data_IF_848371409910
#
_entry.id   IF_848371409910
#
_cell.length_a   1.000
_cell.length_b   1.000
_cell.length_c   1.000
_cell.angle_alpha   90.00
_cell.angle_beta   90.00
_cell.angle_gamma   90.00
#
_symmetry.space_group_name_H-M   'P 1'
#
loop_
_entity.id
_entity.type
_entity.pdbx_description
1 polymer ?
#
# COMPACT_ATOMS: atom_id res chain seq x y z
N UNK A 1 -14.00 17.04 8.07
CA UNK A 1 -13.79 17.29 6.94
C UNK A 1 -15.07 16.79 6.45
N UNK A 2 -16.24 17.47 5.76
CA UNK A 2 -17.50 16.83 4.82
C UNK A 2 -16.50 16.29 3.48
N UNK A 3 -16.30 15.40 3.33
CA UNK A 3 -16.15 14.88 2.16
C UNK A 3 -17.00 15.38 0.96
N UNK A 4 -16.24 15.76 -0.06
CA UNK A 4 -17.43 15.85 -1.23
C UNK A 4 -18.38 15.78 -2.01
N UNK A 5 -19.36 15.62 -2.68
CA UNK A 5 -19.90 14.31 -3.25
C UNK A 5 -18.77 14.36 -4.72
N UNK A 6 -18.16 13.65 -4.70
CA UNK A 6 -17.52 13.15 -6.29
C UNK A 6 -18.30 12.55 -7.45
N UNK A 7 -18.53 13.37 -8.02
CA UNK A 7 -19.40 12.74 -8.97
C UNK A 7 -18.41 13.07 -10.65
N UNK A 8 -18.12 11.49 -11.32
CA UNK A 8 -17.10 11.57 -12.30
C UNK A 8 -18.39 11.46 -13.47
N UNK A 9 -17.62 11.91 -14.55
CA UNK A 9 -18.29 12.18 -15.86
C UNK A 9 -18.20 11.01 -16.91
N UNK A 10 -17.10 10.57 -16.48
CA UNK A 10 -16.17 9.60 -16.98
C UNK A 10 -15.08 8.90 -16.05
N UNK A 11 -14.38 7.83 -16.43
CA UNK A 11 -13.40 7.33 -15.73
C UNK A 11 -12.15 8.21 -15.52
N UNK A 12 -11.71 8.38 -14.31
CA UNK A 12 -11.07 9.61 -13.44
C UNK A 12 -9.23 9.15 -14.25
N UNK A 13 -8.34 9.91 -14.27
CA UNK A 13 -6.81 9.51 -14.25
C UNK A 13 -6.34 9.55 -12.85
N UNK A 14 -5.64 8.59 -12.66
CA UNK A 14 -4.55 8.87 -11.51
C UNK A 14 -3.35 8.85 -11.78
N UNK A 15 -2.59 9.69 -10.92
CA UNK A 15 -0.85 9.93 -10.89
C UNK A 15 -0.23 9.43 -10.14
N UNK A 16 0.40 8.22 -10.75
CA UNK A 16 1.08 7.28 -9.84
C UNK A 16 2.92 7.59 -9.85
N UNK A 17 3.68 8.26 -8.45
CA UNK A 17 4.67 8.37 -8.84
C UNK A 17 5.18 6.66 -7.91
N UNK A 18 6.34 6.36 -9.59
CA UNK A 18 7.05 5.46 -9.55
C UNK A 18 8.75 5.57 -9.16
N UNK A 19 8.84 6.40 -9.11
CA UNK A 19 10.09 6.86 -8.76
C UNK A 19 10.17 8.68 -7.95
N UNK A 20 11.10 8.35 -6.63
CA UNK A 20 11.24 9.69 -5.68
C UNK A 20 12.61 9.40 -5.79
N UNK A 21 13.61 9.40 -6.35
CA UNK A 21 15.16 9.02 -5.90
C UNK A 21 16.25 10.23 -6.94
N UNK A 22 17.38 10.42 -6.28
CA UNK A 22 18.21 11.84 -7.23
C UNK A 22 19.16 10.75 -8.18
N UNK A 23 18.73 9.21 -8.58
CA UNK A 23 19.86 9.04 -9.09
C UNK A 23 19.35 9.14 -10.88
N UNK A 24 20.75 8.66 -11.52
CA UNK A 24 20.25 8.63 -13.05
C UNK A 24 19.12 7.20 -13.34
N UNK A 25 18.40 7.67 -14.17
CA UNK A 25 17.56 6.56 -14.97
C UNK A 25 17.44 6.48 -16.79
N UNK A 26 17.15 5.50 -17.11
CA UNK A 26 16.79 4.95 -18.12
C UNK A 26 15.57 4.78 -18.32
N UNK A 27 14.43 5.60 -19.62
CA UNK A 27 13.61 4.73 -19.73
C UNK A 27 13.31 4.32 -21.02
N UNK A 28 12.78 3.66 -21.53
CA UNK A 28 12.63 2.43 -22.74
C UNK A 28 10.98 3.21 -23.20
N UNK A 29 10.79 3.48 -24.35
CA UNK A 29 9.27 3.87 -24.45
C UNK A 29 9.36 3.03 -26.02
N UNK A 30 7.87 2.13 -26.12
CA UNK A 30 7.80 1.22 -27.34
C UNK A 30 6.38 1.98 -27.87
N UNK A 31 6.58 1.99 -29.28
CA UNK A 31 5.47 2.92 -29.71
C UNK A 31 6.23 4.73 -29.80
N UNK A 32 4.90 5.02 -30.56
CA UNK A 32 5.79 6.94 -30.60
C UNK A 32 5.31 7.31 -29.75
N UNK A 33 5.92 8.39 -29.15
CA UNK A 33 5.16 9.72 -27.89
C UNK A 33 6.25 11.55 -28.32
N UNK A 34 5.16 11.92 -28.46
CA UNK A 34 5.18 12.99 -28.36
C UNK A 34 6.03 14.09 -27.19
N UNK A 35 6.90 14.71 -27.09
CA UNK A 35 8.00 15.23 -26.04
C UNK A 35 7.39 16.57 -25.74
N UNK A 36 6.54 17.19 -24.48
CA UNK A 36 5.84 18.57 -24.39
C UNK A 36 6.41 18.68 -23.58
N UNK A 37 7.16 20.16 -23.30
CA UNK A 37 7.87 20.61 -22.48
C UNK A 37 6.88 21.94 -22.59
N UNK A 38 6.88 23.01 -21.73
CA UNK A 38 6.36 24.58 -21.60
C UNK A 38 5.27 24.38 -22.76
N UNK A 39 4.44 23.12 -22.67
CA UNK A 39 2.95 23.54 -23.79
C UNK A 39 3.40 23.30 -25.34
N UNK A 40 4.41 22.90 -25.61
CA UNK A 40 4.77 22.97 -26.90
C UNK A 40 5.85 21.70 -27.02
N UNK A 41 5.19 20.71 -27.59
CA UNK A 41 6.02 19.80 -28.44
C UNK A 41 7.02 19.94 -28.76
N UNK A 42 8.23 19.93 -28.34
CA UNK A 42 9.28 19.97 -28.67
C UNK A 42 9.68 18.64 -29.38
N UNK A 43 9.83 17.70 -29.83
CA UNK A 43 10.32 16.63 -30.31
C UNK A 43 9.09 15.28 -30.48
N UNK A 44 9.03 14.35 -31.25
CA UNK A 44 8.61 12.85 -31.17
C UNK A 44 9.73 11.85 -31.05
N UNK A 45 9.53 10.99 -30.18
CA UNK A 45 10.59 9.61 -30.09
C UNK A 45 9.62 8.33 -30.63
N UNK A 46 10.09 7.56 -30.88
CA UNK A 46 9.59 6.05 -31.48
C UNK A 46 10.32 5.08 -31.03
N UNK A 47 10.28 4.28 -29.87
CA UNK A 47 10.75 2.52 -29.85
C UNK A 47 12.19 2.91 -29.78
N UNK A 48 12.85 3.85 -28.59
CA UNK A 48 14.10 3.99 -28.25
C UNK A 48 14.16 4.47 -26.43
N UNK A 49 15.70 4.20 -26.25
CA UNK A 49 15.95 4.68 -25.12
C UNK A 49 16.72 6.31 -24.76
N UNK A 50 15.88 6.55 -23.27
CA UNK A 50 16.48 7.96 -23.48
C UNK A 50 17.05 7.64 -22.14
N UNK A 51 18.07 8.84 -21.54
CA UNK A 51 18.84 8.59 -20.04
C UNK A 51 18.04 10.15 -19.51
N UNK A 52 17.89 10.26 -17.93
CA UNK A 52 17.71 11.33 -17.88
C UNK A 52 18.65 11.31 -16.14
N UNK A 53 19.13 12.66 -15.69
CA UNK A 53 20.35 12.71 -14.94
C UNK A 53 19.53 13.98 -13.77
N UNK A 54 19.91 13.90 -12.54
CA UNK A 54 19.14 14.77 -11.71
C UNK A 54 20.07 16.22 -11.89
N UNK A 55 20.84 16.22 -12.23
CA UNK A 55 22.02 17.01 -12.43
C UNK A 55 22.23 17.83 -11.67
N UNK A 56 23.07 19.08 -11.71
CA UNK A 56 23.33 20.01 -10.45
C UNK A 56 22.98 21.63 -10.84
N UNK A 57 22.53 21.72 -9.50
CA UNK A 57 22.19 23.08 -9.32
C UNK A 57 20.37 23.28 -9.71
N UNK A 58 20.29 21.90 -9.37
CA UNK A 58 18.01 21.86 -9.23
C UNK A 58 17.87 21.86 -10.78
N UNK A 59 19.13 21.78 -11.75
CA UNK A 59 18.75 21.38 -13.31
C UNK A 59 18.60 20.16 -13.79
N UNK A 60 17.68 19.53 -13.72
CA UNK A 60 17.90 18.37 -14.41
C UNK A 60 18.38 17.73 -15.91
N UNK A 61 18.86 16.94 -16.50
CA UNK A 61 18.88 17.07 -17.82
C UNK A 61 18.33 15.24 -18.70
N UNK A 62 17.96 15.73 -19.37
CA UNK A 62 17.20 15.17 -20.37
C UNK A 62 17.96 14.47 -21.53
N UNK A 63 18.24 13.41 -21.89
CA UNK A 63 19.28 13.18 -23.20
C UNK A 63 18.48 12.12 -23.80
N UNK A 64 18.34 12.93 -24.65
CA UNK A 64 17.05 12.29 -26.09
C UNK A 64 17.83 11.85 -27.01
N UNK A 65 17.89 10.94 -28.27
CA UNK A 65 18.55 10.58 -29.19
C UNK A 65 19.58 11.20 -29.68
N UNK A 66 18.75 12.58 -29.53
CA UNK A 66 18.66 14.09 -31.00
C UNK A 66 19.42 15.10 -30.57
N UNK A 67 19.31 15.20 -29.18
CA UNK A 67 18.99 16.82 -28.21
C UNK A 67 19.36 16.12 -26.50
N UNK A 68 19.48 16.88 -25.98
CA UNK A 68 19.69 17.21 -24.79
C UNK A 68 19.08 18.55 -24.34
N UNK A 69 18.48 18.38 -23.57
CA UNK A 69 17.47 18.97 -22.38
C UNK A 69 17.35 19.33 -21.40
N UNK A 70 18.07 20.86 -21.01
CA UNK A 70 18.35 21.24 -19.33
C UNK A 70 16.67 21.68 -19.00
N UNK A 71 16.07 21.26 -17.84
CA UNK A 71 14.82 21.59 -17.66
C UNK A 71 14.32 22.07 -15.94
N UNK A 72 13.61 22.83 -15.90
CA UNK A 72 13.31 23.40 -14.90
C UNK A 72 11.54 23.00 -14.40
N UNK A 73 10.86 22.84 -15.11
CA UNK A 73 9.11 22.52 -15.14
C UNK A 73 9.47 20.94 -15.91
N UNK A 74 7.92 20.42 -15.31
CA UNK A 74 7.85 19.09 -16.19
C UNK A 74 7.72 18.91 -17.59
N UNK A 75 8.46 17.60 -17.84
CA UNK A 75 8.26 17.26 -19.41
C UNK A 75 7.59 15.90 -19.53
N UNK A 76 6.55 16.12 -20.64
CA UNK A 76 4.66 15.15 -20.35
C UNK A 76 5.61 14.44 -21.78
N UNK A 77 5.31 13.02 -21.74
CA UNK A 77 5.33 12.22 -22.60
C UNK A 77 3.78 11.61 -23.18
N UNK A 78 3.34 11.91 -23.99
CA UNK A 78 1.96 11.51 -24.17
C UNK A 78 2.33 10.22 -25.60
N UNK A 79 1.62 9.49 -25.52
CA UNK A 79 1.40 8.18 -26.19
C UNK A 79 0.90 8.81 -27.55
N UNK A 80 0.89 8.70 -28.99
CA UNK A 80 0.48 9.12 -30.57
C UNK A 80 -0.07 7.24 -31.12
N UNK A 81 -1.81 7.49 -30.15
CA UNK A 81 -2.29 6.26 -30.53
C UNK A 81 -2.78 6.07 -31.81
N UNK A 82 -2.20 4.96 -32.37
CA UNK A 82 -3.18 4.97 -33.93
C UNK A 82 -4.59 4.33 -33.55
N UNK A 83 -5.03 5.28 -33.85
CA UNK A 83 -6.73 4.62 -34.19
C UNK A 83 -7.04 3.29 -35.22
N UNK A 84 -6.30 2.99 -35.95
CA UNK A 84 -6.60 2.13 -36.95
C UNK A 84 -6.03 0.75 -36.53
N UNK A 85 -5.61 0.86 -34.98
CA UNK A 85 -5.03 -0.51 -34.69
C UNK A 85 -6.06 -0.96 -33.51
N UNK A 86 -5.86 -2.38 -33.39
CA UNK A 86 -7.40 -3.43 -32.95
C UNK A 86 -6.72 -3.41 -31.58
N UNK A 87 -5.16 -3.50 -31.12
CA UNK A 87 -4.66 -3.92 -30.23
C UNK A 87 -5.29 -2.81 -28.87
N UNK A 88 -5.43 -3.16 -27.85
CA UNK A 88 -5.70 -2.00 -26.67
C UNK A 88 -4.80 -1.30 -26.95
N UNK A 89 -5.00 0.26 -26.06
CA UNK A 89 -4.14 1.29 -26.16
C UNK A 89 -2.64 0.84 -25.06
N UNK A 90 -3.04 0.24 -24.43
CA UNK A 90 -2.35 -0.13 -23.11
C UNK A 90 -0.87 -1.17 -23.55
N UNK A 91 -1.55 -1.53 -25.01
CA UNK A 91 -0.66 -2.64 -24.93
C UNK A 91 0.71 -2.22 -26.26
N UNK A 92 -0.04 -0.99 -27.25
CA UNK A 92 0.43 -0.57 -27.45
C UNK A 92 1.82 0.32 -27.90
N UNK A 93 1.16 1.10 -27.04
CA UNK A 93 2.40 2.27 -26.22
C UNK A 93 2.27 2.10 -25.00
N UNK A 94 3.67 1.95 -24.65
CA UNK A 94 4.28 2.01 -23.11
C UNK A 94 5.81 2.20 -23.35
N UNK A 95 5.77 2.42 -21.70
CA UNK A 95 7.33 2.46 -21.31
C UNK A 95 8.20 1.73 -20.35
N UNK A 96 9.06 1.08 -20.25
CA UNK A 96 9.74 0.66 -19.59
C UNK A 96 10.88 1.59 -18.76
N UNK A 97 11.00 1.63 -17.69
CA UNK A 97 11.39 1.88 -16.50
C UNK A 97 11.49 1.02 -15.40
N UNK A 98 13.03 0.71 -14.97
CA UNK A 98 13.38 -0.32 -13.59
C UNK A 98 12.93 -1.66 -13.99
N UNK A 99 13.00 -2.18 -15.02
CA UNK A 99 12.61 -3.77 -15.54
C UNK A 99 10.84 -4.23 -15.72
N UNK A 100 10.26 -2.95 -15.04
CA UNK A 100 8.59 -2.67 -15.65
C UNK A 100 8.09 -2.01 -16.44
N UNK A 101 6.86 -2.37 -16.91
CA UNK A 101 6.46 -1.71 -18.16
C UNK A 101 4.78 -1.29 -17.91
N UNK A 102 5.00 0.14 -18.04
CA UNK A 102 3.63 0.93 -17.92
C UNK A 102 3.10 1.35 -18.80
N UNK A 103 1.96 1.34 -19.01
CA UNK A 103 0.81 2.47 -20.15
C UNK A 103 0.66 3.30 -19.66
N UNK A 104 0.18 4.42 -20.44
CA UNK A 104 -0.01 5.50 -20.98
C UNK A 104 0.91 6.88 -20.99
N UNK A 105 0.55 7.55 -20.69
CA UNK A 105 1.30 8.71 -20.23
C UNK A 105 2.34 8.45 -19.01
N UNK A 106 3.49 9.61 -19.16
CA UNK A 106 4.30 9.78 -17.91
C UNK A 106 4.73 11.43 -18.11
N UNK A 107 5.26 11.83 -16.77
CA UNK A 107 5.65 13.46 -16.63
C UNK A 107 7.27 13.11 -15.87
N UNK A 108 7.96 13.38 -16.08
CA UNK A 108 9.00 14.10 -15.59
C UNK A 108 9.31 15.36 -14.84
N UNK A 109 9.23 15.15 -13.37
CA UNK A 109 8.82 16.50 -12.59
C UNK A 109 10.11 17.04 -11.58
N UNK A 110 11.02 18.09 -12.12
CA UNK A 110 11.89 18.41 -11.52
C UNK A 110 11.67 19.14 -9.75
N UNK A 111 12.12 18.60 -9.13
CA UNK A 111 12.14 18.66 -7.72
C UNK A 111 12.56 19.73 -6.64
N UNK A 112 12.76 20.28 -6.16
CA UNK A 112 13.56 21.49 -4.77
C UNK A 112 14.77 20.66 -4.34
N UNK A 113 14.31 19.18 -4.06
CA UNK A 113 15.53 18.13 -3.45
C UNK A 113 16.15 18.12 -4.46
N UNK A 114 16.28 18.17 -5.59
CA UNK A 114 17.29 17.78 -6.83
C UNK A 114 17.17 16.48 -6.94
N UNK A 115 15.97 15.65 -6.89
CA UNK A 115 14.83 14.95 -7.59
C UNK A 115 14.56 14.93 -8.53
N UNK A 116 14.31 14.02 -9.68
CA UNK A 116 13.26 13.92 -10.72
C UNK A 116 12.30 12.72 -10.53
N UNK A 117 11.20 13.10 -10.07
CA UNK A 117 9.89 12.59 -10.03
C UNK A 117 9.68 11.72 -11.35
N UNK A 118 8.84 10.29 -11.63
CA UNK A 118 8.71 9.97 -12.18
C UNK A 118 6.91 9.54 -12.26
N UNK A 119 6.45 10.28 -13.07
CA UNK A 119 4.71 10.19 -12.68
C UNK A 119 4.17 9.14 -13.66
N UNK A 120 3.38 8.69 -13.54
CA UNK A 120 2.78 7.30 -14.97
C UNK A 120 1.66 7.96 -14.48
N UNK A 121 0.59 8.77 -15.50
CA UNK A 121 -0.70 8.84 -15.88
C UNK A 121 -1.26 7.70 -16.77
N UNK A 122 -2.35 7.43 -16.03
CA UNK A 122 -2.95 6.38 -16.61
C UNK A 122 -4.65 6.13 -16.17
N UNK A 123 -5.31 5.62 -16.89
CA UNK A 123 -7.15 5.35 -16.68
C UNK A 123 -6.98 4.65 -15.16
N UNK A 124 -8.00 4.68 -14.38
CA UNK A 124 -8.31 3.98 -12.74
C UNK A 124 -8.34 2.85 -13.22
N UNK A 125 -9.28 2.28 -13.78
CA UNK A 125 -9.55 1.11 -14.40
C UNK A 125 -8.01 0.48 -14.84
N UNK A 126 -7.44 0.73 -16.02
CA UNK A 126 -5.69 0.00 -16.29
C UNK A 126 -4.93 0.36 -15.16
N UNK A 127 -5.19 1.30 -13.99
CA UNK A 127 -4.22 1.41 -12.66
C UNK A 127 -4.33 -0.30 -11.99
N UNK A 128 -5.87 -0.41 -11.95
CA UNK A 128 -6.48 -1.61 -11.18
C UNK A 128 -5.82 -2.69 -11.72
N UNK A 129 -5.63 -2.85 -12.79
CA UNK A 129 -5.17 -4.29 -13.17
C UNK A 129 -3.76 -4.35 -12.94
N UNK A 130 -3.35 -3.44 -13.01
CA UNK A 130 -1.71 -3.70 -12.46
C UNK A 130 -1.42 -3.79 -10.85
N UNK A 131 -2.72 -3.48 -9.85
CA UNK A 131 -2.41 -3.15 -8.45
C UNK A 131 -3.77 -4.78 -7.96
N UNK A 132 -4.36 -4.97 -8.61
CA UNK A 132 -5.38 -5.95 -7.62
C UNK A 132 -4.63 -7.22 -7.73
N UNK A 133 -3.59 -7.85 -8.53
CA UNK A 133 -2.86 -9.38 -8.18
C UNK A 133 -1.85 -9.12 -7.36
N UNK A 134 -1.64 -7.68 -7.26
CA UNK A 134 -0.57 -7.90 -6.47
C UNK A 134 -0.84 -7.73 -4.46
N UNK A 135 -2.24 -6.89 -4.57
CA UNK A 135 -2.48 -6.96 -3.20
C UNK A 135 -3.47 -8.14 -3.03
N UNK A 136 -3.70 -8.69 -3.55
CA UNK A 136 -4.59 -10.16 -3.35
C UNK A 136 -4.15 -11.31 -3.35
N UNK A 137 -4.03 -11.84 -4.52
CA UNK A 137 -2.92 -12.94 -5.02
C UNK A 137 -2.79 -13.09 -6.13
N UNK A 138 -1.71 -13.51 -6.50
CA UNK A 138 -0.85 -13.38 -7.58
C UNK A 138 -1.36 -14.45 -9.10
N UNK A 139 -2.14 -15.38 -8.69
CA UNK A 139 -2.76 -16.29 -9.47
C UNK A 139 -3.93 -16.34 -8.75
N UNK A 140 -4.91 -15.93 -8.80
CA UNK A 140 -6.18 -16.40 -8.30
C UNK A 140 -7.04 -17.25 -9.15
N UNK A 141 -7.80 -18.24 -8.44
CA UNK A 141 -8.67 -18.77 -9.05
C UNK A 141 -10.15 -19.04 -8.82
N UNK A 142 -10.89 -19.70 -9.81
CA UNK A 142 -12.09 -19.18 -10.71
C UNK A 142 -13.13 -18.70 -8.95
N UNK A 143 -13.23 -19.91 -7.93
CA UNK A 143 -13.69 -19.88 -6.94
C UNK A 143 -13.18 -17.88 -6.01
N UNK A 144 -12.14 -17.71 -6.16
CA UNK A 144 -11.72 -16.20 -5.96
C UNK A 144 -12.11 -14.89 -6.45
N UNK A 145 -13.01 -15.45 -7.81
CA UNK A 145 -13.10 -14.38 -8.47
C UNK A 145 -14.07 -13.32 -7.56
N UNK A 146 -14.86 -13.61 -6.79
CA UNK A 146 -15.33 -12.44 -6.12
C UNK A 146 -14.96 -11.63 -4.63
N UNK A 147 -13.73 -12.47 -4.57
CA UNK A 147 -12.85 -11.72 -3.89
C UNK A 147 -11.96 -10.52 -4.40
N UNK A 148 -11.25 -11.08 -6.20
CA UNK A 148 -10.90 -10.24 -6.72
C UNK A 148 -11.56 -8.79 -7.19
N UNK A 149 -12.82 -9.48 -7.12
CA UNK A 149 -14.04 -7.82 -7.28
C UNK A 149 -14.35 -7.36 -6.35
N UNK A 150 -14.12 -7.92 -5.10
CA UNK A 150 -14.28 -6.83 -3.41
C UNK A 150 -12.76 -6.14 -3.56
N UNK A 151 -11.86 -6.61 -4.10
CA UNK A 151 -10.40 -6.40 -3.89
C UNK A 151 -10.56 -4.83 -4.88
N UNK A 152 -10.90 -5.21 -5.76
CA UNK A 152 -11.11 -3.94 -7.06
C UNK A 152 -11.73 -2.62 -6.61
N UNK A 153 -12.76 -3.36 -6.06
CA UNK A 153 -13.62 -2.37 -5.74
C UNK A 153 -12.91 -1.03 -4.36
N UNK A 154 -12.55 -2.40 -3.88
CA UNK A 154 -12.00 -1.53 -2.13
C UNK A 154 -10.36 -0.26 -2.52
N UNK A 155 -9.86 -1.07 -3.74
CA UNK A 155 -8.39 -0.84 -4.22
C UNK A 155 -9.19 0.72 -5.29
N UNK A 156 -10.00 0.86 -5.54
CA UNK A 156 -10.67 1.89 -6.52
C UNK A 156 -11.36 3.30 -5.45
N UNK A 157 -11.83 2.68 -4.28
CA UNK A 157 -12.29 3.17 -3.39
C UNK A 157 -10.89 4.09 -2.50
N UNK A 158 -9.95 3.60 -2.61
CA UNK A 158 -8.68 3.94 -1.92
C UNK A 158 -7.88 4.77 -3.06
N UNK A 159 -7.64 4.65 -4.28
CA UNK A 159 -7.57 5.50 -5.00
C UNK A 159 -7.99 6.90 -5.42
N UNK A 160 -9.33 6.67 -5.65
CA UNK A 160 -11.01 7.97 -5.63
C UNK A 160 -10.11 8.79 -4.60
N UNK A 161 -10.45 8.07 -3.34
CA UNK A 161 -9.80 9.29 -1.91
C UNK A 161 -8.35 9.77 -2.04
N UNK A 162 -7.66 9.15 -2.69
CA UNK A 162 -6.35 9.76 -2.95
C UNK A 162 -6.40 10.80 -4.08
N UNK A 163 -6.62 10.72 -5.00
CA UNK A 163 -7.25 11.34 -6.00
C UNK A 163 -7.34 12.91 -5.43
N UNK A 164 -8.25 12.90 -4.56
CA UNK A 164 -9.71 13.62 -3.83
C UNK A 164 -8.43 14.37 -2.76
N UNK A 165 -7.53 13.41 -2.14
CA UNK A 165 -7.08 14.56 -1.26
C UNK A 165 -5.17 14.84 -2.29
N UNK A 166 -5.00 14.55 -3.51
CA UNK A 166 -3.95 15.19 -3.97
C UNK A 166 -4.23 16.42 -4.57
N UNK A 167 -5.29 17.29 -4.58
CA UNK A 167 -5.52 18.59 -5.44
C UNK A 167 -4.71 19.57 -5.48
N UNK A 168 -3.89 19.72 -4.86
CA UNK A 168 -2.61 20.55 -4.82
C UNK A 168 -1.39 19.48 -5.18
N UNK A 169 -1.03 18.13 -5.08
CA UNK A 169 0.30 17.46 -4.89
C UNK A 169 0.49 17.61 -6.83
N UNK A 170 1.80 16.84 -6.92
CA UNK A 170 2.07 16.41 -7.81
C UNK A 170 2.03 15.03 -8.59
N UNK A 171 1.78 14.18 -7.57
CA UNK A 171 0.74 12.93 -7.71
C UNK A 171 -0.09 12.54 -7.11
N UNK A 172 -1.05 11.70 -6.94
CA UNK A 172 -1.89 10.96 -6.19
C UNK A 172 -1.98 9.87 -5.14
N UNK A 173 -0.70 8.98 -5.49
CA UNK A 173 -0.43 7.52 -5.13
C UNK A 173 1.09 7.09 -4.92
N UNK A 174 1.61 6.55 -4.00
CA UNK A 174 2.72 5.84 -5.00
C UNK A 174 2.88 4.17 -5.31
N UNK A 175 3.38 3.87 -6.04
CA UNK A 175 3.51 2.54 -6.76
C UNK A 175 3.95 1.79 -6.04
N UNK A 176 3.98 1.61 -4.79
CA UNK A 176 4.36 0.74 -3.67
C UNK A 176 4.40 0.53 -2.31
N UNK A 177 4.47 0.23 -1.33
CA UNK A 177 4.15 -0.09 -0.07
C UNK A 177 3.67 1.02 0.78
N UNK A 178 3.95 2.04 0.36
CA UNK A 178 3.50 3.27 0.87
C UNK A 178 1.97 3.70 0.69
N UNK A 179 1.29 2.90 -0.54
CA UNK A 179 0.06 3.46 -0.65
C UNK A 179 -0.10 1.74 -1.63
N UNK A 180 -0.46 1.83 -2.90
CA UNK A 180 -0.98 0.11 -3.25
C UNK A 180 0.29 -0.24 -4.35
N UNK A 181 0.61 -1.38 -4.13
CA UNK A 181 1.84 -1.82 -5.27
C UNK A 181 1.07 -2.54 -6.17
N UNK A 182 1.47 -1.33 -7.40
CA UNK A 182 1.87 -1.32 -8.88
C UNK A 182 2.91 -2.17 -9.96
N UNK A 183 2.52 -2.69 -10.47
CA UNK A 183 3.39 -3.38 -11.18
C UNK A 183 3.05 -3.12 -13.00
N UNK A 184 2.88 -2.01 -12.92
CA UNK A 184 2.20 -1.64 -14.57
C UNK A 184 1.60 -3.28 -15.58
N UNK A 185 2.07 -3.23 -16.39
CA UNK A 185 1.42 -4.33 -17.32
C UNK A 185 2.57 -6.05 -16.90
N UNK A 186 3.23 -6.21 -16.38
CA UNK A 186 3.82 -7.44 -16.04
C UNK A 186 2.85 -7.64 -14.53
N UNK A 187 1.80 -6.95 -13.97
CA UNK A 187 0.75 -7.19 -12.78
C UNK A 187 -0.73 -7.84 -13.38
N UNK A 188 -1.03 -8.01 -14.81
CA UNK A 188 -1.94 -8.12 -15.37
C UNK A 188 -2.24 -9.58 -15.04
N UNK A 189 -3.30 -10.42 -14.53
CA UNK A 189 -3.87 -11.69 -14.50
C UNK A 189 -5.01 -11.76 -15.11
N UNK A 190 -5.52 -12.39 -15.97
CA UNK A 190 -6.97 -12.50 -16.77
C UNK A 190 -7.79 -12.72 -15.62
N UNK A 191 -8.03 -13.21 -14.31
CA UNK A 191 -9.16 -13.53 -13.79
C UNK A 191 -9.30 -11.96 -12.73
N UNK A 192 -8.16 -11.18 -12.61
CA UNK A 192 -8.31 -10.15 -11.48
C UNK A 192 -8.86 -9.01 -12.92
N UNK A 193 -8.16 -8.83 -14.36
CA UNK A 193 -8.77 -7.96 -15.44
C UNK A 193 -10.06 -8.21 -15.03
N UNK A 194 -10.52 -9.41 -15.34
CA UNK A 194 -12.35 -9.85 -15.19
C UNK A 194 -12.94 -9.27 -13.96
N UNK A 195 -12.42 -9.46 -12.92
CA UNK A 195 -12.69 -8.46 -11.98
C UNK A 195 -12.67 -7.11 -12.06
N UNK A 196 -11.87 -6.57 -12.24
CA UNK A 196 -11.76 -5.24 -12.66
C UNK A 196 -12.84 -4.59 -13.48
N UNK A 197 -12.98 -5.25 -14.86
CA UNK A 197 -13.69 -4.94 -15.54
C UNK A 197 -15.44 -4.86 -15.29
N UNK A 198 -15.80 -6.13 -14.55
CA UNK A 198 -16.94 -6.44 -14.29
C UNK A 198 -17.37 -5.65 -12.73
N UNK A 199 -16.74 -4.67 -12.38
CA UNK A 199 -16.79 -3.80 -11.25
C UNK A 199 -16.29 -2.47 -11.69
N UNK A 200 -16.24 -2.41 -12.56
CA UNK A 200 -15.94 -0.51 -13.53
C UNK A 200 -16.88 0.22 -13.33
N UNK A 201 -16.11 0.80 -11.73
CA UNK A 201 -17.06 2.38 -11.52
C UNK A 201 -17.91 2.08 -10.33
N UNK A 202 -17.71 0.76 -9.91
CA UNK A 202 -18.71 0.42 -8.48
C UNK A 202 -17.43 0.78 -7.30
N UNK A 203 -18.40 1.57 -6.65
CA UNK A 203 -17.82 1.88 -5.17
C UNK A 203 -17.92 1.61 -4.08
N UNK A 204 -17.91 1.55 -3.16
CA UNK A 204 -18.22 1.36 -1.62
C UNK A 204 -18.92 2.77 -1.07
N UNK A 205 -19.65 3.67 -1.28
CA UNK A 205 -19.96 4.75 -0.69
C UNK A 205 -21.08 4.68 0.78
N UNK A 206 -20.57 5.76 1.91
CA UNK A 206 -21.11 6.17 3.52
C UNK A 206 -21.74 7.54 3.15
N UNK A 207 -22.69 7.81 3.24
CA UNK A 207 -23.40 8.75 3.35
C UNK A 207 -23.26 9.81 2.80
N UNK A 208 -23.37 9.41 1.05
CA UNK A 208 -23.38 10.21 -0.37
C UNK A 208 -21.98 10.57 -0.64
N UNK A 209 -20.90 10.09 -0.02
CA UNK A 209 -19.31 9.81 -0.47
C UNK A 209 -18.63 8.76 -0.18
N UNK A 210 -17.44 8.36 -1.37
CA UNK A 210 -16.65 7.45 -1.36
C UNK A 210 -16.68 6.67 -0.05
N UNK A 211 -16.36 5.59 0.84
CA UNK A 211 -15.85 5.32 2.18
C UNK A 211 -14.41 5.04 1.95
N UNK A 212 -13.86 5.16 2.90
CA UNK A 212 -12.07 4.61 3.21
C UNK A 212 -12.20 3.49 3.06
N UNK A 213 -11.90 2.84 2.22
CA UNK A 213 -11.68 1.56 2.62
C UNK A 213 -10.27 0.41 2.13
N UNK A 214 -9.89 0.34 3.71
CA UNK A 214 -8.62 -0.07 3.88
C UNK A 214 -8.47 -1.29 4.09
N UNK A 215 -7.37 -1.67 3.74
CA UNK A 215 -7.57 -3.52 3.47
C UNK A 215 -6.18 -4.00 3.79
N UNK A 216 -5.92 -5.17 4.59
CA UNK A 216 -4.90 -6.03 4.70
C UNK A 216 -5.13 -7.63 4.74
N UNK A 217 -3.84 -7.83 4.52
CA UNK A 217 -3.19 -9.16 4.21
C UNK A 217 -4.24 -10.57 5.26
N UNK A 218 -4.21 -10.11 6.29
CA UNK A 218 -4.87 -11.07 7.37
C UNK A 218 -5.34 -10.87 8.39
N UNK A 219 -6.78 -10.86 9.25
CA UNK A 219 -6.92 -9.95 10.58
C UNK A 219 -6.66 -11.25 11.40
N UNK A 220 -6.78 -12.21 11.17
CA UNK A 220 -6.56 -13.23 12.45
C UNK A 220 -7.95 -13.46 13.29
N UNK A 221 -8.88 -13.45 12.67
CA UNK A 221 -10.17 -13.37 12.79
C UNK A 221 -11.01 -12.51 13.90
N UNK A 222 -10.92 -10.78 13.92
CA UNK A 222 -10.85 -10.14 14.17
C UNK A 222 -10.43 -8.60 13.65
N UNK A 223 -11.70 -7.51 13.02
CA UNK A 223 -10.44 -6.67 12.14
C UNK A 223 -10.39 -5.47 13.23
N UNK A 224 -9.84 -4.56 13.58
CA UNK A 224 -9.79 -3.33 14.20
C UNK A 224 -10.18 -2.25 14.14
N UNK A 225 -10.22 -0.84 14.58
CA UNK A 225 -11.08 -0.11 14.20
C UNK A 225 -10.17 1.16 14.05
N UNK A 226 -10.25 2.03 13.18
CA UNK A 226 -9.25 2.67 12.82
C UNK A 226 -8.45 3.83 13.38
N UNK A 227 -9.32 4.09 14.35
CA UNK A 227 -8.67 4.93 15.68
C UNK A 227 -7.90 3.91 16.37
N UNK A 228 -7.92 3.37 16.64
CA UNK A 228 -6.95 2.29 17.16
C UNK A 228 -5.51 2.30 16.65
N UNK A 229 -5.48 2.24 15.34
CA UNK A 229 -4.33 1.92 14.88
C UNK A 229 -3.89 3.15 14.60
N UNK A 230 -4.49 4.03 14.10
CA UNK A 230 -3.67 5.44 13.65
C UNK A 230 -4.20 6.26 14.48
N UNK A 231 -3.45 6.77 15.22
CA UNK A 231 -3.53 7.46 16.40
C UNK A 231 -4.20 8.95 15.94
N UNK A 232 -5.05 9.70 16.10
CA UNK A 232 -5.69 10.70 15.74
C UNK A 232 -6.71 10.77 14.75
N UNK A 233 -6.73 9.75 13.75
CA UNK A 233 -7.63 9.00 12.85
C UNK A 233 -9.31 9.54 13.98
N UNK A 234 -10.23 10.19 13.04
CA UNK A 234 -11.61 9.94 13.57
C UNK A 234 -12.24 8.25 13.01
N UNK A 235 -12.98 8.32 14.70
CA UNK A 235 -13.82 7.19 14.68
C UNK A 235 -14.82 7.04 12.78
N UNK A 236 -14.28 5.93 12.23
CA UNK A 236 -15.69 5.85 10.98
C UNK A 236 -16.40 5.00 11.51
N UNK A 237 -17.74 4.85 11.15
CA UNK A 237 -18.79 4.25 11.48
C UNK A 237 -18.59 2.59 11.25
N UNK A 238 -18.52 2.79 9.48
CA UNK A 238 -18.12 1.28 9.17
C UNK A 238 -16.64 0.83 9.28
N UNK A 239 -15.94 1.30 10.11
CA UNK A 239 -14.43 0.99 10.09
C UNK A 239 -14.30 0.73 12.00
N UNK A 240 -15.20 -0.07 12.71
CA UNK A 240 -14.91 0.31 13.54
C UNK A 240 -14.73 -1.30 14.56
N UNK A 241 -14.22 -2.61 13.46
CA UNK A 241 -13.99 -3.93 13.88
C UNK A 241 -14.97 -4.67 13.80
N UNK A 242 -14.21 -5.70 13.62
CA UNK A 242 -15.65 -6.84 13.00
C UNK A 242 -15.05 -8.01 13.28
N UNK A 243 -16.01 -9.02 13.95
CA UNK A 243 -15.75 -10.28 14.02
C UNK A 243 -15.99 -11.04 12.33
N UNK A 244 -14.49 -11.62 12.37
CA UNK A 244 -14.30 -12.33 10.93
C UNK A 244 -14.39 -13.75 11.23
N UNK A 245 -15.48 -13.86 11.71
CA UNK A 245 -15.51 -15.91 11.40
C UNK A 245 -16.81 -16.85 11.25
N UNK A 246 -16.76 -17.61 10.51
CA UNK A 246 -17.67 -18.04 9.84
C UNK A 246 -18.62 -18.59 11.01
N UNK A 247 -19.81 -18.19 11.25
CA UNK A 247 -20.75 -18.82 12.00
C UNK A 247 -21.27 -20.16 11.92
N UNK A 248 -21.14 -20.85 11.05
CA UNK A 248 -21.16 -22.12 10.38
C UNK A 248 -20.11 -23.20 11.33
N UNK A 249 -18.74 -22.77 11.05
CA UNK A 249 -17.71 -23.74 11.00
C UNK A 249 -17.26 -23.40 12.19
N UNK A 250 -17.02 -21.94 13.20
CA UNK A 250 -16.43 -21.18 14.06
C UNK A 250 -15.71 -20.75 13.82
N UNK A 251 -15.04 -21.12 12.56
CA UNK A 251 -13.34 -20.50 12.32
C UNK A 251 -12.92 -19.29 11.62
N UNK A 252 -12.40 -18.61 11.52
CA UNK A 252 -11.88 -17.33 10.91
C UNK A 252 -11.89 -17.87 9.26
N UNK A 253 -12.64 -17.20 9.00
CA UNK A 253 -12.48 -16.83 7.30
C UNK A 253 -11.29 -17.11 6.63
N UNK A 254 -10.25 -16.35 7.15
CA UNK A 254 -8.84 -16.04 6.73
C UNK A 254 -7.96 -17.27 7.34
N UNK A 255 -8.78 -18.72 7.65
CA UNK A 255 -7.64 -19.46 8.52
C UNK A 255 -6.91 -20.34 7.71
N UNK A 256 -6.89 -20.50 6.00
CA UNK A 256 -5.97 -20.48 5.34
C UNK A 256 -4.80 -19.83 4.82
N UNK A 257 -4.85 -18.32 5.71
CA UNK A 257 -3.81 -17.47 5.42
C UNK A 257 -2.50 -18.39 5.58
N UNK A 258 -1.14 -18.04 4.86
CA UNK A 258 -0.24 -19.26 5.38
C UNK A 258 0.40 -17.62 6.23
N UNK A 259 -0.01 -16.85 6.39
CA UNK A 259 0.37 -15.76 7.73
C UNK A 259 -0.37 -15.92 8.85
N UNK A 260 -1.21 -16.88 9.30
CA UNK A 260 -2.55 -16.70 10.53
C UNK A 260 -1.64 -17.04 11.39
N UNK A 261 -0.64 -18.04 11.48
CA UNK A 261 -0.01 -18.04 12.68
C UNK A 261 1.36 -17.66 12.24
N UNK A 262 2.04 -16.92 13.71
CA UNK A 262 3.89 -16.43 13.35
C UNK A 262 4.18 -16.70 14.62
N UNK A 263 5.84 -16.97 14.62
CA UNK A 263 6.53 -17.28 15.72
C UNK A 263 7.72 -15.80 15.28
N UNK A 264 8.12 -15.47 16.38
CA UNK A 264 9.73 -14.27 15.71
C UNK A 264 10.29 -14.55 17.07
N UNK A 265 11.77 -14.47 17.04
CA UNK A 265 12.20 -14.86 18.27
C UNK A 265 13.80 -14.05 17.94
N UNK A 266 13.96 -13.25 19.10
CA UNK A 266 15.08 -12.66 19.25
C UNK A 266 16.09 -13.12 20.80
N UNK A 267 16.99 -13.11 20.51
CA UNK A 267 18.15 -13.25 21.43
C UNK A 267 18.20 -12.26 22.25
N UNK A 268 18.82 -11.53 23.58
CA UNK A 268 19.27 -10.45 24.09
C UNK A 268 19.87 -9.42 23.61
N UNK A 269 21.08 -10.21 22.58
CA UNK A 269 21.83 -8.88 21.96
C UNK A 269 21.17 -8.33 20.86
N UNK A 270 20.19 -9.27 20.32
CA UNK A 270 19.66 -8.67 18.31
C UNK A 270 18.52 -7.77 19.45
N UNK A 271 17.49 -8.27 20.80
CA UNK A 271 16.82 -7.33 21.44
C UNK A 271 17.23 -6.08 21.80
N UNK A 272 18.07 -5.79 22.16
CA UNK A 272 19.18 -4.31 22.78
C UNK A 272 19.37 -3.66 21.61
N UNK A 273 20.12 -4.09 20.55
CA UNK A 273 20.46 -3.36 19.26
C UNK A 273 18.75 -3.22 18.64
N UNK A 274 17.97 -3.80 18.21
CA UNK A 274 17.03 -3.56 17.55
C UNK A 274 16.03 -2.27 18.53
N UNK A 275 16.17 -2.46 19.72
CA UNK A 275 15.01 -1.64 20.56
C UNK A 275 15.54 -0.16 20.26
N UNK A 276 17.13 -0.20 20.22
CA UNK A 276 18.02 0.93 20.55
C UNK A 276 17.90 1.57 19.23
N UNK A 277 18.03 1.09 18.44
CA UNK A 277 18.04 1.60 16.91
C UNK A 277 16.31 1.71 16.06
N UNK A 278 15.52 1.37 16.61
CA UNK A 278 14.19 1.44 15.80
C UNK A 278 13.26 2.34 17.11
N UNK A 279 13.39 2.55 18.40
CA UNK A 279 12.59 3.22 19.10
C UNK A 279 12.22 4.65 19.07
N UNK A 280 12.79 5.24 18.36
CA UNK A 280 12.47 6.98 17.76
C UNK A 280 11.70 6.35 16.65
N UNK A 281 11.55 5.99 15.59
CA UNK A 281 10.78 5.25 15.08
C UNK A 281 9.31 4.93 15.20
N UNK A 282 9.70 3.89 16.14
CA UNK A 282 8.07 3.36 16.64
C UNK A 282 7.42 4.65 17.87
N UNK A 283 7.94 5.05 18.03
CA UNK A 283 7.81 6.50 19.15
C UNK A 283 8.72 7.57 18.64
N UNK A 284 7.44 8.70 17.97
CA UNK A 284 8.39 9.94 17.84
C UNK A 284 8.17 10.97 18.84
N UNK A 285 8.09 10.49 20.32
CA UNK A 285 8.32 10.84 21.49
C UNK A 285 10.07 10.88 21.90
N UNK A 286 10.22 10.00 21.22
CA UNK A 286 12.12 9.44 21.63
C UNK A 286 12.63 10.47 20.37
N UNK A 287 14.16 10.28 20.98
CA UNK A 287 15.23 11.06 19.57
C UNK A 287 15.46 9.57 19.30
N UNK A 288 16.75 9.91 17.97
CA UNK A 288 17.60 9.00 17.82
C UNK A 288 18.92 8.58 18.20
N UNK A 289 19.29 9.88 19.44
CA UNK A 289 20.03 9.81 20.34
C UNK A 289 19.65 9.20 21.84
N UNK A 290 18.27 8.39 21.63
CA UNK A 290 18.03 7.75 23.14
C UNK A 290 18.81 6.55 23.13
N UNK A 291 19.63 6.40 24.43
CA UNK A 291 20.88 5.38 24.53
C UNK A 291 19.68 4.71 25.05
N UNK A 292 19.11 3.28 24.75
CA UNK A 292 18.61 2.21 25.35
C UNK A 292 19.43 1.69 26.10
N UNK A 293 19.69 1.48 27.35
CA UNK A 293 20.21 0.36 27.81
C UNK A 293 19.74 -1.26 28.01
N UNK A 294 20.94 -2.09 28.12
CA UNK A 294 19.94 -3.51 28.32
C UNK A 294 18.88 -3.87 28.82
N UNK A 295 18.13 -4.59 28.39
CA UNK A 295 17.08 -4.38 28.45
C UNK A 295 16.22 -5.76 29.64
N UNK A 296 15.87 -5.58 30.27
CA UNK A 296 15.25 -6.25 31.42
C UNK A 296 14.45 -7.04 31.04
N UNK A 297 12.86 -6.49 30.90
CA UNK A 297 11.60 -6.73 30.48
C UNK A 297 11.17 -6.05 29.45
N UNK A 298 9.80 -6.71 28.88
CA UNK A 298 9.33 -5.86 27.55
C UNK A 298 7.64 -7.17 27.97
N UNK A 299 6.41 -5.84 28.37
CA UNK A 299 5.35 -6.61 28.64
C UNK A 299 4.56 -5.87 28.32
N UNK A 300 3.50 -6.43 27.96
CA UNK A 300 2.04 -5.97 26.99
C UNK A 300 1.16 -5.53 28.71
N UNK A 301 0.78 -4.15 28.66
CA UNK A 301 0.36 -3.14 29.71
C UNK A 301 -1.17 -3.43 29.17
N UNK A 302 -1.75 -2.82 28.15
CA UNK A 302 -3.10 -3.39 27.74
C UNK A 302 -3.21 -3.29 26.08
N UNK A 303 -4.52 -4.06 25.83
CA UNK A 303 -4.77 -4.36 24.64
C UNK A 303 -6.43 -4.02 24.24
N UNK A 304 -6.78 -3.92 23.03
CA UNK A 304 -7.57 -3.65 22.47
C UNK A 304 -8.80 -4.25 22.46
N UNK A 305 -9.85 -4.62 22.44
CA UNK A 305 -11.29 -5.07 22.15
C UNK A 305 -11.09 -6.79 21.30
N UNK A 306 -9.57 -6.06 20.53
CA UNK A 306 -9.67 -7.24 19.25
C UNK A 306 -8.36 -7.99 19.87
N UNK A 307 -7.99 -7.86 20.85
CA UNK A 307 -6.82 -8.75 21.41
C UNK A 307 -5.66 -8.05 21.01
N UNK A 308 -5.38 -7.19 19.68
CA UNK A 308 -4.29 -6.38 19.53
C UNK A 308 -3.64 -5.71 20.71
N UNK A 309 -2.31 -5.44 20.95
CA UNK A 309 -1.63 -4.95 22.01
C UNK A 309 -2.03 -3.47 21.51
N UNK A 310 -2.21 -2.68 22.20
CA UNK A 310 -2.43 -1.62 22.52
C UNK A 310 -1.32 -0.77 22.93
N UNK A 311 -0.32 -1.11 24.20
CA UNK A 311 0.63 -0.70 24.48
C UNK A 311 1.56 -1.65 25.51
N UNK A 312 2.47 -1.47 24.86
CA UNK A 312 4.30 -2.15 25.22
C UNK A 312 5.24 -1.17 25.92
N UNK A 313 5.71 -1.67 27.00
CA UNK A 313 6.23 -0.90 28.13
C UNK A 313 7.42 -2.10 28.01
N UNK A 314 8.34 -1.51 27.51
CA UNK A 314 10.54 -1.53 27.85
C UNK A 314 10.84 -1.05 28.98
N UNK A 315 11.28 -2.16 30.13
CA UNK A 315 12.27 -1.73 31.17
C UNK A 315 13.52 -2.36 30.79
N UNK A 316 14.74 -1.44 30.99
CA UNK A 316 15.82 -1.68 31.12
C UNK A 316 16.74 -1.67 32.79
N UNK A 317 17.87 -2.11 32.37
CA UNK A 317 18.45 -2.36 33.85
C UNK A 317 18.50 -1.30 34.82
N UNK A 318 18.98 0.45 33.88
CA UNK A 318 18.76 1.08 34.84
C UNK A 318 17.39 1.34 35.22
N UNK A 319 16.42 0.91 35.17
CA UNK A 319 14.88 1.03 35.54
C UNK A 319 14.33 2.18 34.51
N UNK A 320 14.84 2.41 33.95
CA UNK A 320 14.15 3.24 32.55
C UNK A 320 13.03 2.92 32.28
N UNK A 321 12.06 3.41 31.35
CA UNK A 321 10.81 2.50 31.24
C UNK A 321 10.60 3.14 29.72
N UNK A 322 10.09 2.75 28.70
CA UNK A 322 9.93 3.67 27.21
C UNK A 322 8.48 2.54 26.76
N UNK A 323 7.79 3.29 26.29
CA UNK A 323 6.30 2.54 25.87
C UNK A 323 6.30 2.90 24.12
N UNK A 324 5.48 2.04 23.45
CA UNK A 324 5.07 1.75 22.22
C UNK A 324 3.65 1.71 22.28
N UNK A 325 2.87 2.41 21.04
CA UNK A 325 1.99 1.88 21.09
C UNK A 325 1.40 1.81 19.65
N UNK A 326 0.09 1.00 19.86
CA UNK A 326 -0.54 0.32 18.60
C UNK A 326 0.26 0.25 17.40
N UNK A 327 -0.27 0.45 16.15
CA UNK A 327 0.60 -0.46 14.79
C UNK A 327 1.76 0.06 15.23
N UNK A 328 2.48 0.90 15.91
CA UNK A 328 3.60 1.54 15.69
C UNK A 328 4.47 0.83 16.43
N UNK A 329 3.98 -0.11 17.58
CA UNK A 329 4.81 -1.41 17.98
C UNK A 329 5.07 -2.22 16.57
N UNK A 330 4.63 -2.03 15.65
CA UNK A 330 5.19 -3.30 14.45
C UNK A 330 6.42 -2.37 14.06
N UNK A 331 6.92 -0.96 14.08
CA UNK A 331 8.01 -0.86 13.35
C UNK A 331 9.41 -1.19 14.88
N UNK A 332 9.11 -1.71 15.62
CA UNK A 332 10.05 -1.69 16.66
C UNK A 332 10.84 -2.93 16.42
N UNK A 333 9.90 -4.02 16.29
CA UNK A 333 10.33 -5.31 15.73
C UNK A 333 10.42 -5.78 14.42
N UNK A 334 11.44 -6.47 13.92
CA UNK A 334 11.67 -6.21 12.77
C UNK A 334 12.02 -8.04 12.59
N UNK A 335 11.15 -8.47 11.05
CA UNK A 335 11.53 -9.80 10.62
C UNK A 335 12.72 -9.78 9.91
N UNK A 336 13.41 -11.08 9.94
CA UNK A 336 14.98 -11.32 9.45
C UNK A 336 14.78 -10.53 8.06
N UNK A 337 14.08 -10.63 7.35
CA UNK A 337 14.14 -9.82 6.02
C UNK A 337 13.89 -8.40 5.94
N UNK A 338 13.96 -7.44 6.98
CA UNK A 338 14.13 -6.03 7.75
C UNK A 338 12.73 -5.63 7.94
N UNK A 339 11.55 -6.38 7.45
CA UNK A 339 10.22 -6.18 6.83
C UNK A 339 9.88 -5.67 8.58
N UNK A 340 8.63 -5.11 8.65
CA UNK A 340 7.84 -4.18 10.01
C UNK A 340 7.41 -5.58 11.11
N UNK A 341 7.60 -5.84 11.65
CA UNK A 341 6.16 -6.82 12.83
C UNK A 341 4.66 -7.38 11.79
N UNK A 342 4.57 -8.66 11.77
CA UNK A 342 3.64 -8.82 11.05
C UNK A 342 2.21 -8.53 11.71
N UNK A 343 1.87 -8.34 12.84
CA UNK A 343 0.21 -7.81 13.37
C UNK A 343 1.12 -7.45 14.83
N UNK A 344 0.16 -6.74 15.33
CA UNK A 344 -0.16 -6.24 16.84
C UNK A 344 -0.41 -6.98 17.90
N UNK A 345 -1.39 -8.59 16.85
CA UNK A 345 -2.16 -9.27 17.61
C UNK A 345 -1.22 -10.91 17.86
N UNK A 346 0.15 -10.76 19.13
CA UNK A 346 0.63 -11.64 19.47
C UNK A 346 0.85 -11.65 21.19
N UNK A 347 0.85 -12.66 21.13
CA UNK A 347 1.91 -12.78 22.77
C UNK A 347 3.22 -12.95 23.19
N UNK A 348 3.83 -12.79 24.61
CA UNK A 348 5.33 -12.49 24.70
C UNK A 348 5.35 -13.82 25.51
N UNK A 349 6.60 -14.14 25.23
CA UNK A 349 7.33 -15.35 26.21
C UNK A 349 8.91 -15.13 26.25
N UNK A 350 9.11 -14.97 27.38
CA UNK A 350 10.53 -14.11 27.78
C UNK A 350 10.77 -15.57 28.19
N UNK A 351 12.11 -16.65 27.57
CA UNK A 351 13.21 -16.96 28.48
C UNK A 351 14.15 -16.66 29.23
N UNK A 352 14.83 -16.91 30.42
CA UNK A 352 15.64 -16.01 31.40
C UNK A 352 16.45 -17.33 31.08
N UNK A 353 17.74 -16.47 31.65
CA UNK A 353 19.01 -17.36 31.92
C UNK A 353 19.18 -17.57 33.32
N UNK A 354 20.16 -18.44 34.58
CA UNK A 354 19.94 -18.39 36.18
C UNK A 354 20.25 -17.22 36.55
N UNK A 355 20.67 -16.36 35.66
CA UNK A 355 20.78 -15.39 36.79
C UNK A 355 19.65 -13.49 36.65
N UNK A 356 18.46 -14.65 35.84
CA UNK A 356 17.17 -13.80 35.82
C UNK A 356 17.10 -13.05 34.39
N UNK A 357 17.75 -12.57 34.23
CA UNK A 357 18.23 -11.85 32.36
C UNK A 357 17.79 -12.71 31.52
N UNK A 358 17.02 -11.74 30.27
CA UNK A 358 16.52 -12.28 29.11
C UNK A 358 17.49 -13.23 28.35
N UNK A 359 17.40 -14.09 27.63
CA UNK A 359 18.14 -15.34 27.18
C UNK A 359 17.41 -15.00 25.80
N UNK A 360 15.92 -15.21 25.66
CA UNK A 360 15.70 -14.63 24.69
C UNK A 360 14.02 -14.48 24.86
N UNK A 361 13.54 -13.68 23.76
CA UNK A 361 12.04 -13.32 23.72
C UNK A 361 11.46 -13.61 22.31
N UNK A 362 10.49 -14.26 22.44
CA UNK A 362 9.63 -14.95 21.65
C UNK A 362 8.14 -14.05 21.42
N UNK A 363 7.85 -13.50 20.41
CA UNK A 363 6.60 -13.63 20.08
C UNK A 363 5.54 -14.33 19.22
N UNK A 364 4.66 -14.79 19.44
CA UNK A 364 3.93 -15.76 18.90
C UNK A 364 2.39 -14.73 18.76
N UNK A 365 2.50 -14.94 17.49
CA UNK A 365 0.72 -13.76 16.81
C UNK A 365 -0.03 -14.85 16.03
N UNK A 366 -0.65 -13.84 15.19
CA UNK A 366 -1.90 -14.48 14.33
C UNK A 366 -1.70 -12.90 13.63
N UNK A 367 -2.08 -13.28 12.01
CA UNK A 367 -2.37 -12.57 11.27
C UNK A 367 -1.28 -11.60 10.94
N UNK A 368 -1.56 -10.89 9.78
CA UNK A 368 -0.45 -9.94 9.04
C UNK A 368 -1.03 -8.53 8.24
N UNK A 369 -0.49 -7.60 8.41
CA UNK A 369 -1.21 -5.86 8.47
C UNK A 369 -1.49 -5.70 9.87
N UNK A 370 -1.99 -4.00 9.22
CA UNK A 370 -2.82 -3.43 10.19
C UNK A 370 -4.15 -3.73 10.64
N UNK A 371 -5.12 -4.73 10.27
CA UNK A 371 -5.85 -5.08 10.99
C UNK A 371 -7.21 -4.22 10.44
N UNK A 372 -7.36 -2.97 9.89
CA UNK A 372 -8.35 -1.75 9.36
C UNK A 372 -9.31 -2.38 8.78
N UNK A 373 -10.35 -2.74 8.35
CA UNK A 373 -11.25 -2.78 6.92
C UNK A 373 -11.15 -4.21 6.76
N UNK A 374 -11.00 -4.47 4.95
CA UNK A 374 -11.22 -6.05 4.50
C UNK A 374 -9.78 -6.73 4.85
N UNK A 375 -10.25 -7.87 5.14
CA UNK A 375 -9.17 -8.84 5.47
C UNK A 375 -9.43 -9.41 3.93
N UNK A 376 -7.89 -9.59 3.41
CA UNK A 376 -7.77 -9.77 1.81
C UNK A 376 -8.21 -11.96 2.13
N UNK A 377 -7.15 -12.45 3.09
CA UNK A 377 -7.20 -13.62 3.20
C UNK A 377 -8.96 -14.26 3.97
N UNK A 378 -9.40 -13.28 4.31
CA UNK A 378 -10.90 -13.09 5.06
C UNK A 378 -11.91 -13.40 3.60
N UNK A 379 -12.03 -11.98 2.74
CA UNK A 379 -12.38 -12.17 1.26
C UNK A 379 -12.00 -13.56 0.58
N UNK A 380 -11.07 -14.31 0.77
CA UNK A 380 -10.67 -14.97 -0.14
C UNK A 380 -11.21 -16.41 0.39
N UNK A 381 -11.58 -16.26 1.77
CA UNK A 381 -12.27 -17.38 2.46
C UNK A 381 -13.66 -17.53 2.43
N UNK A 382 -14.24 -16.52 2.48
CA UNK A 382 -15.64 -16.01 2.16
C UNK A 382 -16.19 -16.31 0.62
N UNK A 383 -15.27 -16.32 -0.84
CA UNK A 383 -15.30 -16.33 -2.10
C UNK A 383 -15.43 -17.77 -2.13
N UNK A 384 -14.54 -18.41 -1.51
CA UNK A 384 -14.68 -20.13 -1.96
C UNK A 384 -15.54 -20.65 -1.16
N UNK A 385 -16.26 -19.59 0.05
CA UNK A 385 -17.50 -20.55 0.41
C UNK A 385 -19.06 -19.76 -0.44
N UNK A 386 -18.44 -19.34 -1.51
CA UNK A 386 -19.77 -18.79 -2.13
C UNK A 386 -20.25 -17.62 -2.22
N UNK A 387 -19.96 -16.49 -1.34
CA UNK A 387 -20.21 -15.15 -0.93
C UNK A 387 -19.86 -14.50 -2.37
N UNK A 388 -20.75 -13.44 -2.50
CA UNK A 388 -20.87 -12.47 -3.36
C UNK A 388 -19.36 -11.40 -3.44
N UNK A 389 -19.07 -10.38 -4.06
CA UNK A 389 -18.05 -9.41 -3.58
C UNK A 389 -19.04 -8.34 -2.89
N UNK A 390 -20.24 -7.92 -3.00
CA UNK A 390 -21.19 -7.28 -2.26
C UNK A 390 -21.35 -7.92 -1.05
N UNK A 391 -21.67 -9.07 -0.84
CA UNK A 391 -21.41 -9.61 0.61
C UNK A 391 -20.37 -9.53 1.35
N UNK A 392 -18.84 -9.63 0.85
CA UNK A 392 -17.48 -9.54 1.05
C UNK A 392 -17.52 -7.81 1.31
N UNK A 393 -18.00 -6.88 0.68
CA UNK A 393 -17.82 -5.46 1.00
C UNK A 393 -18.79 -5.46 2.13
N UNK A 394 -19.83 -5.95 2.27
CA UNK A 394 -20.88 -5.57 3.00
C UNK A 394 -20.04 -6.11 4.79
N UNK A 395 -19.75 -7.29 4.60
CA UNK A 395 -19.41 -7.74 5.89
C UNK A 395 -18.01 -6.97 6.33
N UNK A 396 -17.09 -6.40 5.72
CA UNK A 396 -16.21 -6.00 6.00
C UNK A 396 -16.00 -3.87 6.19
N UNK A 397 -17.45 -3.38 5.74
CA UNK A 397 -17.80 -2.12 5.33
C UNK A 397 -18.92 -1.88 5.95
N UNK A 398 -19.47 -2.27 7.03
CA UNK A 398 -20.69 -2.14 7.74
C UNK A 398 -21.40 -0.94 7.79
N UNK A 399 -23.22 -0.99 7.25
CA UNK A 399 -23.56 0.69 6.97
C UNK A 399 -23.52 1.17 5.88
N UNK A 400 -22.63 0.78 4.56
CA UNK A 400 -22.04 1.33 3.71
C UNK A 400 -23.30 0.87 2.73
N UNK A 401 -22.84 1.34 1.35
CA UNK A 401 -23.85 0.78 0.31
C UNK A 401 -22.92 1.02 -1.24
N UNK A 402 -23.17 0.12 -2.13
CA UNK A 402 -22.82 0.12 -3.15
C UNK A 402 -23.45 1.04 -4.48
N UNK A 403 -22.55 1.65 -4.71
CA UNK A 403 -22.60 2.66 -6.31
C UNK A 403 -22.17 2.23 -7.29
N UNK A 404 -22.76 2.75 -8.28
CA UNK A 404 -21.21 2.80 -9.81
C UNK A 404 -21.85 4.54 -9.95
N UNK A 405 -20.78 5.00 -10.43
CA UNK A 405 -20.58 6.25 -10.32
C UNK A 405 -19.74 6.73 -11.87
N UNK A 406 -19.22 6.15 -12.76
CA UNK A 406 -18.99 6.29 -14.21
C UNK A 406 -19.28 4.69 -14.87
#
# INVERSE_FOLDING_TARGET
>A
LKARPLSFISEPTIRVCLSDNNKDFVIKVNGTYKVIYDSIIITRISNTSFKCSPGKNLRPILYLPYQKIEFTSPIKFVPVTDSLSXAPPDVQENFNFDGQTYPGEFELIPTRENIVLIINMVGLETYLRGVVPNELVNNPTDDELQACMAQAVAARNYAIYKIAEADSQQFDVYSDTRDQVYSGIEGYRPLADSAVKMTAGIIVEYNGAPARCFFHSTCGGQTERVQNVWQGQPALPYLQGISDIDSTTGAPFCVDSPRFYWTQSFSSDILDNLITKYLAIANPGYTTRTLVGRITNISIIDRFSSFRVDSLQITTLDGKKYFVRSDRIRYLFRQPDGGILRSTLFRIEIKRNKYGDIQELTLRGQGNGHGVGMCQWGAIGMSRKGYDYKQILSHYYPGTTIKKIY
#
